data_IF_064911156575
#
_entry.id   IF_064911156575
#
_cell.length_a   1.000
_cell.length_b   1.000
_cell.length_c   1.000
_cell.angle_alpha   90.00
_cell.angle_beta   90.00
_cell.angle_gamma   90.00
#
_symmetry.space_group_name_H-M   'P 1'
#
loop_
_entity.id
_entity.type
_entity.pdbx_description
1 polymer ?
#
# COMPACT_ATOMS: atom_id res chain seq x y z
N UNK A 1 18.03 16.83 20.21
CA UNK A 1 18.91 16.34 19.09
C UNK A 1 19.90 14.91 18.65
N UNK A 2 19.76 14.39 19.82
CA UNK A 2 20.46 13.13 19.66
C UNK A 2 19.94 11.71 18.85
N UNK A 3 18.59 11.67 18.13
CA UNK A 3 17.27 10.65 17.71
C UNK A 3 17.64 11.29 16.53
N UNK A 4 17.56 12.33 15.86
CA UNK A 4 17.47 12.85 14.52
C UNK A 4 18.83 12.76 13.73
N UNK A 5 19.80 12.78 14.33
CA UNK A 5 21.36 12.71 13.39
C UNK A 5 21.59 11.07 13.43
N UNK A 6 21.06 10.74 14.72
CA UNK A 6 21.54 8.87 14.43
C UNK A 6 20.54 8.97 13.79
N UNK A 7 20.19 8.56 13.33
CA UNK A 7 18.84 7.89 12.10
C UNK A 7 19.24 8.77 10.73
N UNK A 8 19.42 9.63 10.88
CA UNK A 8 20.35 10.12 9.81
C UNK A 8 21.89 9.12 9.16
N UNK A 9 22.34 9.30 10.18
CA UNK A 9 23.75 8.23 10.29
C UNK A 9 23.38 6.91 9.57
N UNK A 10 22.32 6.19 10.21
CA UNK A 10 22.27 4.83 10.20
C UNK A 10 21.70 4.70 8.30
N UNK A 11 21.12 5.88 8.31
CA UNK A 11 20.50 6.03 6.59
C UNK A 11 21.48 5.95 5.72
N UNK A 12 22.79 6.72 6.11
CA UNK A 12 23.70 7.04 5.53
C UNK A 12 24.65 6.20 4.79
N UNK A 13 24.90 5.24 6.33
CA UNK A 13 25.73 3.70 6.46
C UNK A 13 24.91 2.90 5.33
N UNK A 14 23.77 2.52 5.26
CA UNK A 14 22.74 1.92 4.42
C UNK A 14 23.27 2.57 3.29
N UNK A 15 23.56 3.53 2.57
CA UNK A 15 24.07 4.41 1.39
C UNK A 15 25.28 3.76 1.12
N UNK A 16 26.27 3.74 2.07
CA UNK A 16 27.48 3.22 2.16
C UNK A 16 27.53 2.00 1.47
N UNK A 17 26.85 1.44 2.75
CA UNK A 17 26.93 -0.13 2.29
C UNK A 17 26.17 -0.79 0.50
N UNK A 18 25.58 0.03 -0.02
CA UNK A 18 25.56 -0.35 -1.14
C UNK A 18 26.03 0.62 -2.72
N UNK A 19 26.69 -0.24 -3.06
CA UNK A 19 27.29 -0.03 -4.08
C UNK A 19 26.79 0.53 -5.42
N UNK A 20 25.62 1.23 -5.69
CA UNK A 20 24.90 1.86 -6.33
C UNK A 20 25.17 3.34 -5.76
N UNK A 21 24.40 3.45 -4.09
CA UNK A 21 24.52 5.11 -3.57
C UNK A 21 25.42 5.40 -3.21
N UNK A 22 27.18 4.33 -2.71
CA UNK A 22 28.02 4.67 -2.08
C UNK A 22 28.30 5.53 -3.06
N UNK A 23 28.53 5.35 -4.32
CA UNK A 23 28.98 6.13 -5.87
C UNK A 23 28.33 7.68 -5.64
N UNK A 24 27.04 7.79 -5.55
CA UNK A 24 26.67 8.74 -5.03
C UNK A 24 27.03 9.80 -4.24
N UNK A 25 27.17 9.17 -2.72
CA UNK A 25 27.78 9.58 -1.97
C UNK A 25 29.37 10.27 -2.06
N UNK A 26 30.30 9.49 -2.68
CA UNK A 26 31.79 9.93 -3.47
C UNK A 26 31.79 10.92 -4.11
N UNK A 27 30.94 11.08 -5.11
CA UNK A 27 30.83 11.91 -6.14
C UNK A 27 30.41 13.41 -5.50
N UNK A 28 29.49 13.72 -4.46
CA UNK A 28 29.58 14.49 -3.29
C UNK A 28 30.49 14.78 -2.06
N UNK A 29 31.83 14.43 -2.06
CA UNK A 29 32.28 14.45 -1.46
C UNK A 29 32.39 13.29 0.01
N UNK A 30 31.56 11.84 -0.43
CA UNK A 30 31.71 10.80 0.64
C UNK A 30 30.85 11.57 1.77
N UNK A 31 30.44 10.64 2.72
CA UNK A 31 29.73 9.98 3.88
C UNK A 31 29.64 11.02 4.92
N UNK A 32 31.18 11.09 4.98
CA UNK A 32 31.68 12.31 6.10
C UNK A 32 30.99 13.72 5.86
N UNK A 33 31.26 13.88 4.72
CA UNK A 33 31.27 15.15 4.34
C UNK A 33 29.37 15.88 4.35
N UNK A 34 28.71 14.54 3.76
CA UNK A 34 27.38 14.95 3.88
C UNK A 34 26.84 14.48 5.21
N UNK A 35 27.10 14.03 6.25
CA UNK A 35 26.89 13.64 7.58
C UNK A 35 27.20 15.39 8.34
N UNK A 36 28.21 15.95 8.27
CA UNK A 36 28.62 17.23 8.38
C UNK A 36 27.67 18.12 8.42
N UNK A 37 27.34 18.07 7.29
CA UNK A 37 26.49 18.97 6.16
C UNK A 37 25.09 18.46 6.64
N UNK A 38 24.35 17.86 7.20
CA UNK A 38 22.86 17.51 7.77
C UNK A 38 23.57 17.95 9.16
N UNK A 39 24.63 17.59 10.41
CA UNK A 39 24.67 17.85 11.17
C UNK A 39 24.47 19.74 11.62
N UNK A 40 24.88 20.48 10.78
CA UNK A 40 24.88 22.01 10.89
C UNK A 40 23.50 22.29 10.09
N UNK A 41 22.72 21.65 9.20
CA UNK A 41 21.37 21.80 8.70
C UNK A 41 20.45 21.36 10.10
N UNK A 42 20.58 20.40 10.94
CA UNK A 42 19.75 19.98 11.75
C UNK A 42 19.72 21.44 13.39
N UNK A 43 21.29 21.42 13.54
CA UNK A 43 21.86 22.57 14.14
C UNK A 43 20.78 24.24 13.90
N UNK A 44 20.74 24.04 12.43
CA UNK A 44 20.45 25.78 12.08
C UNK A 44 18.84 26.17 12.40
N UNK A 45 18.61 24.45 11.61
CA UNK A 45 16.68 24.60 11.33
C UNK A 45 15.72 23.59 11.84
N UNK A 46 17.00 23.14 12.75
CA UNK A 46 15.78 21.59 13.51
C UNK A 46 15.46 20.53 12.91
N UNK A 47 16.04 20.19 11.25
CA UNK A 47 15.66 18.97 10.59
C UNK A 47 16.88 19.00 9.52
N UNK A 48 16.60 18.26 8.54
CA UNK A 48 17.71 18.51 7.61
C UNK A 48 16.72 17.70 5.96
N UNK A 49 17.41 18.39 4.91
CA UNK A 49 16.61 17.89 3.33
C UNK A 49 17.52 17.21 2.98
N UNK A 50 16.76 16.23 2.70
CA UNK A 50 17.27 14.99 1.78
C UNK A 50 17.52 15.64 0.37
N UNK A 51 18.66 14.98 -0.59
CA UNK A 51 18.83 15.39 -2.21
C UNK A 51 17.93 14.56 -2.59
N UNK A 52 17.64 14.87 -4.24
CA UNK A 52 16.84 13.68 -4.83
C UNK A 52 16.93 12.47 -4.88
N UNK A 53 18.50 12.42 -4.89
CA UNK A 53 18.99 11.11 -4.76
C UNK A 53 19.00 9.81 -3.77
N UNK A 54 19.18 11.07 -2.00
CA UNK A 54 18.60 10.27 -1.44
C UNK A 54 16.97 10.06 -0.60
N UNK A 55 16.45 10.98 -1.55
CA UNK A 55 15.23 10.39 -1.44
C UNK A 55 14.90 9.34 -2.07
N UNK A 56 15.37 8.83 -3.66
CA UNK A 56 15.29 8.01 -4.22
C UNK A 56 15.80 6.44 -3.59
N UNK A 57 16.94 6.60 -3.19
CA UNK A 57 17.43 5.60 -2.27
C UNK A 57 16.46 5.31 -1.17
N UNK A 58 16.29 6.23 -0.29
CA UNK A 58 15.85 6.00 1.02
C UNK A 58 14.25 5.66 0.75
N UNK A 59 13.36 5.93 -0.58
CA UNK A 59 11.89 5.28 -0.55
C UNK A 59 12.24 4.10 -0.76
N UNK A 60 13.38 3.58 -2.02
CA UNK A 60 13.52 2.34 -2.49
C UNK A 60 14.01 1.34 -0.61
N UNK A 61 14.73 1.51 -0.02
CA UNK A 61 15.20 0.84 1.78
C UNK A 61 13.78 1.05 2.11
N UNK A 62 12.97 1.94 2.65
CA UNK A 62 11.60 1.81 2.97
C UNK A 62 10.80 0.30 3.01
N UNK A 63 10.81 0.36 1.44
CA UNK A 63 10.36 -0.76 0.62
C UNK A 63 11.05 -2.05 1.35
N UNK A 64 12.38 -2.54 0.93
CA UNK A 64 12.96 -3.31 1.20
C UNK A 64 12.72 -3.77 2.42
N UNK A 65 12.66 -2.65 3.52
CA UNK A 65 13.25 -2.92 4.90
C UNK A 65 11.45 -3.29 5.34
N UNK A 66 10.18 -3.37 4.45
CA UNK A 66 9.05 -3.25 5.26
C UNK A 66 8.94 -4.97 5.35
N UNK A 67 8.75 -5.14 6.38
CA UNK A 67 9.14 -6.81 6.90
C UNK A 67 7.43 -7.43 6.87
N UNK A 68 6.55 -6.84 6.95
CA UNK A 68 5.05 -7.12 6.07
C UNK A 68 4.85 -7.12 4.95
N UNK A 69 5.74 -6.95 4.45
CA UNK A 69 5.54 -7.15 2.26
C UNK A 69 6.73 -8.28 2.04
N UNK A 70 5.86 -9.05 1.13
CA UNK A 70 6.61 -10.32 0.23
C UNK A 70 6.98 -10.05 -1.04
N UNK A 71 6.20 -8.84 -1.77
CA UNK A 71 6.87 -7.96 -3.10
C UNK A 71 8.35 -7.52 -2.67
N UNK A 72 9.22 -7.59 -1.85
CA UNK A 72 10.23 -6.90 -1.55
C UNK A 72 11.86 -7.32 -2.46
N UNK A 73 11.90 -8.21 -3.55
CA UNK A 73 12.62 -8.41 -4.32
C UNK A 73 12.36 -7.54 -5.20
N UNK A 74 11.25 -6.40 -5.51
CA UNK A 74 11.23 -5.66 -6.77
C UNK A 74 11.76 -4.21 -5.89
N UNK A 75 12.55 -4.10 -4.85
CA UNK A 75 12.22 -2.65 -4.00
C UNK A 75 13.40 -1.95 -5.15
N UNK A 76 14.53 -2.68 -5.78
CA UNK A 76 15.06 -1.15 -6.69
C UNK A 76 14.19 -1.03 -8.22
N UNK A 77 13.52 -1.59 -8.60
CA UNK A 77 12.58 -1.23 -9.72
C UNK A 77 11.65 0.04 -9.36
N UNK A 78 11.22 0.09 -8.40
CA UNK A 78 10.13 1.53 -7.33
C UNK A 78 10.91 2.73 -8.53
N UNK A 79 9.76 3.57 -8.97
CA UNK A 79 10.35 4.51 -9.87
C UNK A 79 9.86 5.60 -8.03
N UNK A 80 10.31 6.81 -8.21
CA UNK A 80 10.40 7.36 -6.89
C UNK A 80 10.12 8.86 -7.60
N UNK A 81 8.79 9.37 -7.38
CA UNK A 81 7.91 11.14 -7.95
C UNK A 81 8.14 11.84 -6.69
N UNK A 82 9.11 12.30 -6.95
CA UNK A 82 9.45 13.68 -6.36
C UNK A 82 8.45 15.07 -6.22
N UNK A 83 7.36 14.98 -5.34
CA UNK A 83 6.52 16.19 -5.55
C UNK A 83 6.46 16.98 -4.28
N UNK A 84 7.63 16.69 -3.14
CA UNK A 84 7.93 17.55 -2.15
C UNK A 84 7.05 18.98 -2.20
N UNK A 85 7.44 19.75 -3.11
CA UNK A 85 6.83 21.11 -3.12
C UNK A 85 5.10 21.34 -3.74
N UNK A 86 5.12 20.45 -3.74
CA UNK A 86 3.32 20.31 -4.34
C UNK A 86 2.26 21.26 -3.92
N UNK A 87 2.79 21.29 -2.14
CA UNK A 87 2.10 22.02 -1.34
C UNK A 87 2.22 23.41 -1.55
N UNK A 88 3.10 23.99 -2.59
CA UNK A 88 3.33 25.57 -2.40
C UNK A 88 3.24 25.92 -3.66
N UNK A 89 2.67 25.24 -4.50
CA UNK A 89 1.84 25.33 -5.84
C UNK A 89 0.86 26.58 -5.85
N UNK A 90 0.46 27.56 -6.64
CA UNK A 90 -0.58 28.25 -6.56
C UNK A 90 -2.31 27.80 -6.36
N UNK A 91 -2.13 26.59 -7.01
CA UNK A 91 -3.17 25.84 -6.43
C UNK A 91 -2.32 24.15 -5.94
N UNK A 92 -2.62 24.26 -4.43
CA UNK A 92 -1.98 23.12 -4.19
C UNK A 92 -3.11 22.18 -4.54
N UNK A 93 -4.01 22.06 -4.30
CA UNK A 93 -5.10 20.81 -4.43
C UNK A 93 -5.37 20.32 -5.84
N UNK A 94 -5.03 20.79 -6.87
CA UNK A 94 -4.94 20.61 -8.40
C UNK A 94 -3.68 19.81 -8.65
N UNK A 95 -2.82 20.51 -7.98
CA UNK A 95 -1.48 19.86 -8.33
C UNK A 95 -0.87 18.60 -7.23
N UNK A 96 -1.98 18.15 -5.93
CA UNK A 96 -2.04 16.89 -5.92
C UNK A 96 -2.55 16.14 -6.45
N UNK A 97 -4.03 16.24 -6.84
CA UNK A 97 -4.64 15.85 -8.01
C UNK A 97 -3.98 15.19 -8.86
N UNK A 98 -3.91 15.97 -9.96
CA UNK A 98 -2.86 16.01 -10.75
C UNK A 98 -1.56 14.90 -10.51
N UNK A 99 -1.21 15.25 -9.95
CA UNK A 99 0.18 14.19 -9.52
C UNK A 99 -0.57 12.72 -9.38
N UNK A 100 -1.80 12.64 -8.81
CA UNK A 100 -1.94 10.69 -8.59
C UNK A 100 -2.79 10.59 -8.93
N UNK A 101 -3.93 11.23 -9.82
CA UNK A 101 -3.78 10.82 -11.42
C UNK A 101 -3.00 10.14 -12.52
N UNK A 102 -2.02 11.40 -12.67
CA UNK A 102 -0.80 11.30 -13.19
C UNK A 102 0.07 9.31 -12.86
N UNK A 103 -0.10 9.68 -11.58
CA UNK A 103 0.64 7.86 -10.86
C UNK A 103 -0.27 7.30 -11.11
N UNK A 104 -2.07 7.22 -11.35
CA UNK A 104 -2.87 5.89 -11.60
C UNK A 104 -1.98 5.36 -12.75
N UNK A 105 -2.58 6.63 -13.87
CA UNK A 105 -1.99 6.18 -15.19
C UNK A 105 -0.76 5.18 -15.59
N UNK A 106 0.18 6.11 -15.18
CA UNK A 106 1.38 5.13 -15.16
C UNK A 106 1.52 3.66 -14.84
N UNK A 107 1.09 4.14 -13.75
CA UNK A 107 1.13 2.80 -12.76
C UNK A 107 0.55 1.57 -13.48
N UNK A 108 -0.83 1.61 -14.14
CA UNK A 108 -1.28 1.05 -14.58
C UNK A 108 -0.87 -0.03 -16.19
N UNK A 109 0.04 1.21 -16.65
CA UNK A 109 0.67 0.99 -18.09
C UNK A 109 0.33 -0.01 -18.79
N UNK A 110 -1.18 0.07 -19.26
CA UNK A 110 -1.55 -0.87 -20.36
C UNK A 110 -1.89 -2.57 -19.30
N UNK A 111 -1.95 -2.36 -17.87
CA UNK A 111 -2.00 -3.64 -17.84
C UNK A 111 -0.68 -4.26 -17.18
N UNK A 112 0.40 -3.72 -17.76
CA UNK A 112 1.81 -3.71 -17.04
C UNK A 112 1.63 -3.58 -15.68
N UNK A 113 1.36 -3.65 -14.61
CA UNK A 113 1.73 -2.74 -13.30
C UNK A 113 3.21 -2.21 -12.95
N UNK A 114 3.25 -0.84 -13.00
CA UNK A 114 4.40 -0.32 -12.28
C UNK A 114 4.54 0.08 -11.00
N UNK A 115 5.09 -0.33 -10.10
CA UNK A 115 5.50 0.14 -8.90
C UNK A 115 6.21 1.45 -8.89
N UNK A 116 5.39 2.41 -8.27
CA UNK A 116 5.62 3.95 -8.31
C UNK A 116 5.20 4.20 -6.94
N UNK A 117 5.85 5.48 -6.02
CA UNK A 117 5.56 5.87 -5.09
C UNK A 117 5.80 7.12 -5.49
N UNK A 118 4.83 8.09 -4.94
CA UNK A 118 4.81 9.95 -5.18
C UNK A 118 5.04 10.46 -3.43
N UNK A 119 6.30 11.17 -3.32
CA UNK A 119 6.20 11.61 -2.34
C UNK A 119 6.16 13.01 -2.14
N UNK A 120 4.93 13.63 -0.88
CA UNK A 120 4.97 14.56 -0.52
C UNK A 120 5.71 15.66 0.24
N UNK A 121 5.46 16.69 0.36
CA UNK A 121 6.16 17.14 1.51
C UNK A 121 6.46 16.88 2.68
N UNK A 122 7.93 16.93 3.36
CA UNK A 122 8.13 16.10 4.63
C UNK A 122 7.10 16.97 5.91
N UNK A 123 6.53 16.09 7.32
CA UNK A 123 6.35 16.64 8.17
C UNK A 123 7.88 17.65 9.00
N UNK A 124 6.69 18.94 9.28
CA UNK A 124 7.51 20.05 10.05
C UNK A 124 8.42 20.17 10.93
N UNK A 125 9.13 20.85 11.72
CA UNK A 125 9.74 20.40 12.77
C UNK A 125 9.00 20.72 14.07
N UNK A 126 7.88 21.96 13.74
CA UNK A 126 7.07 21.86 14.56
C UNK A 126 6.01 20.19 14.74
N UNK A 127 5.93 19.57 13.78
CA UNK A 127 5.05 18.25 13.95
C UNK A 127 4.11 18.54 12.91
N UNK A 128 3.98 19.49 12.34
CA UNK A 128 2.81 19.77 11.56
C UNK A 128 3.04 19.18 9.85
N UNK A 129 1.97 18.88 9.63
CA UNK A 129 1.83 18.24 7.96
C UNK A 129 1.40 18.92 7.13
N UNK A 130 1.82 19.74 5.89
CA UNK A 130 1.08 19.97 5.19
C UNK A 130 0.23 19.76 4.12
N UNK A 131 0.52 18.75 4.47
CA UNK A 131 -0.24 17.60 3.39
C UNK A 131 -0.64 16.08 4.08
N UNK A 132 -1.90 15.81 4.19
CA UNK A 132 -2.19 14.54 4.38
C UNK A 132 -3.52 14.07 3.15
N UNK A 133 -3.90 12.77 3.25
CA UNK A 133 -5.27 12.39 2.48
C UNK A 133 -6.13 11.47 3.84
N UNK A 134 -7.05 11.93 3.98
CA UNK A 134 -8.57 11.50 4.93
C UNK A 134 -8.94 10.33 3.55
N UNK A 135 -8.60 9.31 2.80
CA UNK A 135 -8.52 7.89 2.27
C UNK A 135 -6.77 7.29 3.13
N UNK A 136 -7.70 5.86 3.27
CA UNK A 136 -6.61 4.90 3.30
C UNK A 136 -5.76 4.12 2.34
N UNK A 137 -6.55 3.96 1.21
CA UNK A 137 -6.33 3.49 0.10
C UNK A 137 -6.66 4.64 -0.94
N UNK A 138 -6.12 5.28 -2.05
CA UNK A 138 -6.34 6.16 -3.03
C UNK A 138 -7.84 5.16 -3.91
N UNK A 139 -7.67 4.08 -4.25
CA UNK A 139 -8.25 2.95 -5.00
C UNK A 139 -8.74 2.37 -4.36
N UNK A 140 -9.91 2.68 -3.86
CA UNK A 140 -10.75 1.75 -3.12
C UNK A 140 -12.25 1.95 -3.25
N UNK A 141 -13.13 0.71 -2.87
CA UNK A 141 -14.66 0.62 -3.07
C UNK A 141 -15.37 1.20 -1.98
N UNK A 142 -16.54 1.69 -1.82
CA UNK A 142 -17.45 2.41 -0.68
C UNK A 142 -17.59 1.25 0.08
N UNK A 143 -18.52 1.32 1.34
CA UNK A 143 -19.60 1.12 1.97
C UNK A 143 -20.85 1.43 2.47
N UNK A 144 -21.54 1.13 2.33
CA UNK A 144 -23.08 1.38 2.32
C UNK A 144 -24.23 1.12 3.73
N UNK A 145 -24.27 1.29 4.41
CA UNK A 145 -25.12 0.70 5.71
C UNK A 145 -26.55 0.93 5.05
N UNK A 146 -27.42 -0.13 4.99
CA UNK A 146 -28.41 -0.43 4.16
C UNK A 146 -29.45 -0.09 5.61
N UNK A 147 -30.30 -0.13 5.98
CA UNK A 147 -31.71 0.12 6.42
C UNK A 147 -31.86 -0.89 6.91
N UNK A 148 -31.47 -2.38 6.80
CA UNK A 148 -31.76 -3.63 7.47
C UNK A 148 -30.38 -4.26 8.02
N UNK A 149 -29.56 -3.35 8.72
CA UNK A 149 -28.22 -3.35 9.23
C UNK A 149 -27.60 -3.97 8.26
N UNK A 150 -27.40 -4.24 7.17
CA UNK A 150 -26.40 -5.18 6.32
C UNK A 150 -25.41 -4.02 5.57
N UNK A 151 -24.53 -4.18 5.16
CA UNK A 151 -23.70 -3.21 4.40
C UNK A 151 -23.76 -3.36 2.83
N UNK A 152 -24.29 -2.50 1.85
CA UNK A 152 -23.68 -2.51 0.52
C UNK A 152 -22.13 -2.46 0.23
N UNK A 153 -21.88 -2.84 -0.70
CA UNK A 153 -20.10 -3.26 -0.53
C UNK A 153 -19.34 -3.64 0.26
N UNK A 154 -18.01 -2.69 0.61
CA UNK A 154 -16.97 -3.05 1.44
C UNK A 154 -17.41 -2.40 3.27
N UNK A 155 -17.73 -3.95 4.01
CA UNK A 155 -17.85 -2.85 4.88
C UNK A 155 -16.51 -2.12 5.61
N UNK A 156 -15.16 -2.87 5.63
CA UNK A 156 -13.68 -1.97 6.13
C UNK A 156 -14.33 -0.48 5.64
N UNK A 157 -15.15 0.17 4.50
CA UNK A 157 -14.99 1.80 4.16
C UNK A 157 -15.90 2.10 4.44
N UNK A 158 -16.73 1.69 5.28
CA UNK A 158 -18.39 2.29 5.67
C UNK A 158 -17.26 3.66 6.56
N UNK A 159 -17.10 3.45 7.85
CA UNK A 159 -16.49 4.85 8.53
C UNK A 159 -16.11 6.09 7.49
N UNK A 160 -15.15 5.82 6.23
CA UNK A 160 -14.88 6.45 5.27
C UNK A 160 -15.80 7.23 4.27
N UNK A 161 -16.90 5.44 3.71
CA UNK A 161 -17.73 6.21 3.37
C UNK A 161 -18.52 7.40 3.59
N UNK A 162 -19.04 7.06 4.83
CA UNK A 162 -20.06 7.78 6.14
C UNK A 162 -19.63 8.92 6.13
N UNK A 163 -18.22 9.26 6.11
CA UNK A 163 -17.55 10.82 6.46
C UNK A 163 -17.42 11.46 4.65
N UNK A 164 -17.10 10.96 3.93
CA UNK A 164 -17.56 11.41 2.82
C UNK A 164 -18.76 12.34 2.18
N UNK A 165 -20.02 11.13 2.76
CA UNK A 165 -21.55 11.90 2.61
C UNK A 165 -21.09 12.84 3.20
N UNK A 166 -21.10 12.75 4.69
CA UNK A 166 -20.74 13.73 5.12
C UNK A 166 -20.50 15.35 4.94
N UNK A 167 -19.11 15.18 4.11
CA UNK A 167 -18.64 16.13 3.74
C UNK A 167 -19.18 16.61 1.96
N UNK A 168 -20.34 15.89 1.60
CA UNK A 168 -20.98 16.65 0.47
C UNK A 168 -21.13 15.24 -0.61
N UNK A 169 -20.09 14.02 -0.53
CA UNK A 169 -20.40 13.15 -1.68
C UNK A 169 -21.76 12.33 -1.90
N UNK A 170 -21.96 12.60 -2.97
CA UNK A 170 -23.13 11.74 -3.54
C UNK A 170 -23.10 11.23 -5.02
N UNK A 171 -22.52 9.45 -4.71
CA UNK A 171 -21.99 9.48 -6.02
C UNK A 171 -23.56 9.45 -6.80
N UNK A 172 -23.62 9.23 -8.27
CA UNK A 172 -24.83 8.99 -9.07
C UNK A 172 -24.98 7.67 -9.08
N UNK A 173 -24.14 6.59 -8.40
CA UNK A 173 -24.67 5.12 -8.49
C UNK A 173 -24.09 4.28 -7.33
N UNK A 174 -24.80 3.95 -5.66
CA UNK A 174 -25.02 3.32 -4.89
C UNK A 174 -25.04 1.46 -5.41
N UNK A 175 -23.45 1.04 -5.51
CA UNK A 175 -23.04 -0.55 -5.99
C UNK A 175 -22.30 -1.26 -4.76
N UNK A 176 -22.26 -2.19 -5.24
CA UNK A 176 -21.30 -3.03 -4.12
C UNK A 176 -19.60 -2.53 -4.83
N UNK A 177 -19.82 -2.13 -5.90
CA UNK A 177 -18.66 -1.86 -6.14
C UNK A 177 -18.41 -0.27 -6.32
N UNK A 178 -18.63 0.90 -5.97
CA UNK A 178 -18.87 2.01 -6.13
C UNK A 178 -17.36 2.80 -5.62
N UNK A 179 -16.87 3.23 -6.67
CA UNK A 179 -15.56 3.91 -6.26
C UNK A 179 -15.62 5.25 -4.85
N UNK A 180 -15.02 5.07 -4.15
CA UNK A 180 -15.08 6.27 -2.93
C UNK A 180 -13.65 7.76 -3.41
N UNK A 181 -14.43 8.54 -3.37
CA UNK A 181 -14.08 9.54 -3.93
C UNK A 181 -12.50 9.97 -3.17
N UNK A 182 -11.94 11.09 -3.27
CA UNK A 182 -10.67 11.67 -2.83
C UNK A 182 -10.69 13.25 -2.36
N UNK A 183 -10.08 12.73 -0.09
CA UNK A 183 -10.36 14.23 0.13
C UNK A 183 -8.63 14.44 0.86
N UNK A 184 -7.91 15.27 0.39
CA UNK A 184 -6.68 15.89 0.73
C UNK A 184 -7.14 16.24 2.27
N UNK A 185 -6.04 16.57 3.06
CA UNK A 185 -5.85 17.75 4.09
C UNK A 185 -4.51 18.71 4.02
N UNK A 186 -4.75 19.66 3.66
CA UNK A 186 -3.90 20.92 2.93
C UNK A 186 -3.75 22.03 4.42
N UNK A 187 -2.37 22.65 4.75
CA UNK A 187 -2.31 22.52 5.79
C UNK A 187 -3.50 22.92 7.14
N UNK A 188 -3.79 21.59 7.40
CA UNK A 188 -4.73 21.49 8.35
C UNK A 188 -6.22 21.53 7.78
N UNK A 189 -6.45 22.15 7.10
CA UNK A 189 -8.11 21.76 6.10
C UNK A 189 -8.33 21.29 5.23
N UNK A 190 -9.69 20.35 5.27
CA UNK A 190 -10.02 19.47 4.77
C UNK A 190 -10.44 20.33 2.89
N UNK A 191 -9.97 19.57 1.70
CA UNK A 191 -10.56 20.18 0.71
C UNK A 191 -12.02 19.33 0.48
N UNK A 192 -12.46 20.28 -0.43
CA UNK A 192 -13.61 19.73 -0.67
C UNK A 192 -13.49 18.27 -1.73
N UNK A 193 -14.55 17.28 -1.48
CA UNK A 193 -14.55 15.81 -2.48
C UNK A 193 -14.39 16.21 -3.41
N UNK A 194 -13.59 15.02 -4.24
CA UNK A 194 -13.44 14.72 -5.41
C UNK A 194 -13.90 13.85 -6.01
N UNK A 195 -14.74 13.89 -6.73
CA UNK A 195 -15.20 12.33 -6.84
C UNK A 195 -14.92 11.91 -8.63
N UNK A 196 -13.00 11.90 -8.10
CA UNK A 196 -12.43 11.67 -9.61
C UNK A 196 -12.79 10.54 -10.33
N UNK A 197 -13.16 9.33 -9.78
CA UNK A 197 -13.83 8.21 -10.75
C UNK A 197 -14.71 8.19 -11.40
N UNK A 198 -15.68 9.03 -10.89
CA UNK A 198 -16.98 9.41 -11.96
C UNK A 198 -16.30 10.27 -12.90
N UNK A 199 -15.89 11.21 -12.50
CA UNK A 199 -15.30 12.16 -13.63
C UNK A 199 -13.64 11.32 -14.58
N UNK A 200 -13.28 10.69 -14.31
CA UNK A 200 -12.37 9.68 -15.30
C UNK A 200 -12.54 8.04 -14.92
N UNK A 201 -13.11 8.28 -15.26
CA UNK A 201 -13.48 6.57 -14.81
C UNK A 201 -12.34 6.02 -15.54
N UNK A 202 -11.91 6.09 -16.37
CA UNK A 202 -10.42 5.32 -16.96
C UNK A 202 -9.16 5.29 -16.59
N UNK A 203 -9.45 6.45 -15.44
CA UNK A 203 -8.45 5.70 -14.00
C UNK A 203 -8.84 4.73 -12.71
N UNK A 204 -9.82 4.13 -12.94
CA UNK A 204 -10.09 2.94 -11.93
C UNK A 204 -10.39 1.80 -12.74
N UNK A 205 -9.45 1.47 -13.63
CA UNK A 205 -9.62 0.12 -14.07
C UNK A 205 -9.73 -1.07 -13.40
N UNK A 206 -11.12 -2.02 -13.80
CA UNK A 206 -11.67 -2.95 -13.04
C UNK A 206 -11.28 -4.30 -13.91
N UNK A 207 -11.53 -5.43 -13.50
CA UNK A 207 -11.29 -6.87 -13.76
C UNK A 207 -12.78 -7.43 -13.29
N UNK A 208 -13.41 -7.70 -14.13
CA UNK A 208 -14.64 -8.76 -13.73
C UNK A 208 -14.14 -10.37 -13.91
N UNK A 209 -14.98 -10.66 -13.11
CA UNK A 209 -13.99 -11.95 -12.06
C UNK A 209 -14.85 -13.19 -12.98
N UNK A 210 -14.34 -13.88 -13.90
CA UNK A 210 -15.07 -15.61 -14.44
C UNK A 210 -14.68 -16.36 -14.22
N UNK A 211 -14.84 -17.58 -14.13
CA UNK A 211 -14.61 -18.95 -13.29
C UNK A 211 -13.71 -19.64 -15.17
N UNK A 212 -12.73 -20.50 -15.53
CA UNK A 212 -12.21 -21.15 -16.26
C UNK A 212 -13.65 -22.40 -16.66
N UNK A 213 -13.71 -22.93 -15.26
CA UNK A 213 -14.53 -23.77 -16.12
C UNK A 213 -15.77 -24.03 -15.08
N UNK A 214 -16.17 -22.96 -15.15
CA UNK A 214 -17.96 -22.72 -14.03
C UNK A 214 -18.21 -21.09 -14.81
N UNK A 215 -18.95 -21.71 -15.85
CA UNK A 215 -19.56 -20.33 -16.49
C UNK A 215 -20.55 -19.42 -15.55
N UNK A 216 -21.40 -20.75 -14.64
CA UNK A 216 -22.43 -19.78 -14.01
C UNK A 216 -21.76 -18.49 -12.95
N UNK A 217 -20.21 -18.55 -12.52
CA UNK A 217 -19.79 -17.80 -11.87
C UNK A 217 -19.98 -16.23 -12.25
N UNK A 218 -20.15 -16.09 -13.38
CA UNK A 218 -20.57 -14.23 -13.94
C UNK A 218 -21.26 -14.37 -13.24
N UNK A 219 -22.40 -14.36 -12.84
CA UNK A 219 -23.68 -14.27 -12.35
C UNK A 219 -23.51 -13.99 -11.12
N UNK A 220 -22.04 -13.79 -10.09
CA UNK A 220 -21.90 -13.21 -9.02
C UNK A 220 -21.73 -11.65 -9.52
N UNK A 221 -21.21 -11.35 -10.51
CA UNK A 221 -21.41 -10.21 -10.77
C UNK A 221 -19.94 -9.59 -9.82
N UNK A 222 -19.14 -10.13 -9.24
CA UNK A 222 -17.47 -9.91 -8.91
C UNK A 222 -16.62 -9.24 -9.66
N UNK A 223 -15.99 -7.72 -8.91
CA UNK A 223 -14.95 -7.13 -9.98
C UNK A 223 -14.53 -6.18 -8.75
N UNK A 224 -13.06 -6.48 -9.02
CA UNK A 224 -11.98 -6.07 -8.38
C UNK A 224 -10.51 -4.59 -9.23
N UNK A 225 -10.55 -3.59 -8.30
CA UNK A 225 -10.10 -3.06 -9.39
C UNK A 225 -8.33 -2.93 -9.62
N UNK A 226 -7.81 -2.77 -10.58
CA UNK A 226 -6.43 -3.13 -10.89
C UNK A 226 -5.02 -2.91 -10.07
N UNK A 227 -5.04 -1.73 -9.26
CA UNK A 227 -4.03 -0.84 -9.03
C UNK A 227 -4.32 -0.65 -7.66
N UNK A 228 -3.50 -1.57 -6.76
CA UNK A 228 -3.42 -1.41 -5.36
C UNK A 228 -2.81 -0.09 -4.78
N UNK A 229 -2.94 1.24 -4.74
CA UNK A 229 -2.42 2.29 -4.06
C UNK A 229 -3.25 2.46 -2.63
N UNK A 230 -1.60 2.30 -1.76
CA UNK A 230 -1.50 2.77 -0.50
C UNK A 230 -2.01 4.08 0.06
N UNK A 231 -2.10 4.78 0.73
CA UNK A 231 -2.13 6.45 0.76
C UNK A 231 -1.72 6.88 2.54
N UNK A 232 -2.17 6.10 3.32
CA UNK A 232 -2.19 6.35 4.49
C UNK A 232 -0.87 6.06 5.52
N UNK A 233 -0.05 5.28 4.79
CA UNK A 233 1.16 4.85 5.53
C UNK A 233 2.07 6.22 5.42
N UNK A 234 2.53 6.89 6.58
CA UNK A 234 4.12 7.47 6.43
C UNK A 234 5.29 6.51 5.76
N UNK A 235 6.25 7.33 4.90
CA UNK A 235 7.29 6.75 4.40
C UNK A 235 8.16 7.60 5.93
N UNK A 236 9.13 7.05 6.44
CA UNK A 236 10.57 7.69 7.29
C UNK A 236 11.78 7.54 6.71
N UNK A 237 12.47 8.28 6.26
CA UNK A 237 14.05 8.46 5.75
C UNK A 237 14.37 9.05 6.63
N UNK A 238 15.75 8.17 7.28
CA UNK A 238 16.87 8.80 8.03
C UNK A 238 16.19 9.76 9.56
N UNK A 239 15.00 9.58 9.78
CA UNK A 239 14.70 10.37 11.04
C UNK A 239 13.36 11.52 9.92
N UNK A 240 13.79 11.99 8.76
CA UNK A 240 12.38 12.73 8.14
C UNK A 240 11.49 11.73 7.70
N UNK A 241 9.90 11.98 8.24
CA UNK A 241 8.39 11.86 8.11
C UNK A 241 8.13 12.09 7.08
N UNK A 242 7.78 11.60 5.95
CA UNK A 242 6.91 11.74 5.00
C UNK A 242 5.84 11.31 5.39
N UNK A 243 4.48 12.74 5.65
CA UNK A 243 3.36 11.67 6.16
C UNK A 243 2.43 11.68 4.84
N UNK A 244 2.27 11.93 3.76
CA UNK A 244 1.79 11.51 2.50
C UNK A 244 2.73 10.90 1.07
N UNK A 245 2.72 9.61 1.43
CA UNK A 245 3.94 9.07 0.72
C UNK A 245 3.23 7.49 -0.28
N UNK A 246 1.81 8.07 -1.42
CA UNK A 246 1.30 7.10 -1.46
C UNK A 246 1.93 6.34 -2.46
N UNK A 247 1.76 4.34 -2.22
CA UNK A 247 2.77 3.80 -3.05
C UNK A 247 1.73 2.66 -3.77
N UNK A 248 2.37 2.27 -4.53
CA UNK A 248 1.46 0.65 -5.38
C UNK A 248 2.78 0.02 -5.74
N UNK A 249 2.05 -1.60 -5.53
CA UNK A 249 2.66 -2.76 -6.52
C UNK A 249 1.83 -3.01 -6.98
N UNK A 250 1.83 -4.18 -7.23
CA UNK A 250 0.46 -5.13 -7.86
C UNK A 250 0.37 -6.58 -6.67
N UNK A 251 -1.28 -6.84 -7.12
CA UNK A 251 -1.57 -7.51 -6.37
C UNK A 251 -0.94 -8.78 -6.29
N UNK A 252 -1.22 -9.73 -5.10
CA UNK A 252 -1.05 -11.08 -5.14
C UNK A 252 -2.28 -11.58 -4.93
N UNK A 253 -2.95 -12.64 -5.44
CA UNK A 253 -3.96 -12.75 -6.22
C UNK A 253 -5.21 -13.31 -5.02
N UNK A 254 -3.88 -13.92 -3.35
CA UNK A 254 -4.89 -13.90 -2.29
C UNK A 254 -5.49 -12.84 -1.09
N UNK A 255 -4.96 -11.52 -1.77
CA UNK A 255 -4.98 -10.43 -1.56
C UNK A 255 -6.49 -9.75 -1.87
N UNK A 256 -6.95 -9.99 -2.80
CA UNK A 256 -7.87 -10.19 -3.33
C UNK A 256 -9.56 -11.40 -2.90
N UNK A 257 -9.10 -12.74 -3.52
CA UNK A 257 -9.41 -13.59 -3.51
C UNK A 257 -9.87 -14.51 -1.83
N UNK A 258 -8.85 -14.32 -1.49
CA UNK A 258 -8.49 -14.58 -0.08
C UNK A 258 -8.46 -13.73 1.26
N UNK A 259 -8.75 -12.84 1.29
CA UNK A 259 -9.11 -11.11 1.80
C UNK A 259 -10.25 -10.90 1.41
N UNK A 260 -9.99 -10.00 0.90
CA UNK A 260 -10.96 -8.61 0.02
C UNK A 260 -11.98 -9.39 0.11
N UNK A 261 -12.44 -10.49 -0.59
CA UNK A 261 -13.73 -11.35 -1.63
C UNK A 261 -14.02 -12.30 -0.77
N UNK A 262 -13.17 -13.03 0.57
CA UNK A 262 -13.93 -13.76 1.38
C UNK A 262 -14.04 -13.60 2.86
N UNK A 263 -13.29 -12.67 3.50
CA UNK A 263 -12.91 -12.08 4.75
C UNK A 263 -14.97 -12.14 5.22
N UNK A 264 -14.99 -12.63 6.04
CA UNK A 264 -16.46 -12.02 6.76
C UNK A 264 -16.90 -11.35 7.07
N UNK A 265 -16.14 -10.40 7.32
CA UNK A 265 -16.42 -8.96 7.58
C UNK A 265 -15.15 -7.66 6.74
N UNK A 266 -15.26 -9.03 5.06
CA UNK A 266 -15.49 -7.49 3.93
C UNK A 266 -16.53 -8.29 3.07
N UNK A 267 -16.82 -9.10 2.17
CA UNK A 267 -17.52 -8.83 1.01
C UNK A 267 -18.25 -10.44 1.16
N UNK A 268 -17.24 -10.88 1.84
CA UNK A 268 -18.21 -12.91 2.49
C UNK A 268 -18.84 -13.57 1.39
N UNK A 269 -17.48 -13.93 -0.21
CA UNK A 269 -18.62 -14.01 -1.04
C UNK A 269 -18.54 -15.50 -1.40
N UNK A 270 -18.17 -16.18 -0.13
CA UNK A 270 -17.64 -17.83 -0.43
C UNK A 270 -18.90 -18.54 -0.50
N UNK A 271 -20.02 -18.50 0.73
CA UNK A 271 -21.65 -18.81 0.08
C UNK A 271 -22.36 -18.81 -0.89
N UNK A 272 -22.04 -17.48 -1.44
CA UNK A 272 -22.45 -17.42 -3.19
C UNK A 272 -21.44 -18.55 -3.97
N UNK A 273 -20.34 -18.28 -3.80
CA UNK A 273 -19.54 -19.25 -4.62
C UNK A 273 -19.52 -20.72 -4.20
N UNK A 274 -19.58 -21.06 -3.17
CA UNK A 274 -20.51 -22.42 -3.29
C UNK A 274 -21.60 -22.70 -3.77
N UNK A 275 -22.43 -21.62 -3.64
CA UNK A 275 -23.88 -21.91 -4.26
C UNK A 275 -23.67 -22.60 -5.93
N UNK A 276 -23.34 -21.63 -6.79
CA UNK A 276 -22.92 -21.83 -7.71
C UNK A 276 -22.66 -22.64 -8.46
N UNK A 277 -21.42 -23.28 -7.61
CA UNK A 277 -20.54 -24.75 -7.84
C UNK A 277 -20.78 -25.74 -7.35
N UNK A 278 -22.82 -26.10 -6.66
CA UNK A 278 -23.40 -26.75 -6.23
C UNK A 278 -22.76 -27.73 -4.89
N UNK A 279 -22.00 -27.36 -4.05
CA UNK A 279 -21.81 -27.46 -3.07
C UNK A 279 -22.35 -27.91 -1.83
N UNK A 280 -23.02 -28.86 -1.10
CA UNK A 280 -23.19 -28.83 0.23
C UNK A 280 -22.80 -27.91 2.01
N UNK A 281 -23.05 -27.07 2.20
CA UNK A 281 -22.46 -26.04 3.20
C UNK A 281 -23.32 -26.15 4.20
N UNK A 282 -24.03 -27.45 4.34
CA UNK A 282 -24.17 -27.61 5.54
C UNK A 282 -23.59 -28.02 6.75
N UNK A 283 -22.41 -28.32 6.78
CA UNK A 283 -21.02 -28.70 7.52
C UNK A 283 -19.78 -28.44 7.11
N UNK A 284 -19.65 -27.71 8.11
CA UNK A 284 -17.51 -27.16 7.36
C UNK A 284 -16.94 -28.65 7.30
N UNK A 285 -17.43 -30.15 7.81
CA UNK A 285 -16.59 -30.95 7.50
C UNK A 285 -16.29 -31.24 6.05
N UNK A 286 -17.29 -30.75 5.21
CA UNK A 286 -17.24 -31.50 4.05
C UNK A 286 -15.99 -30.02 3.03
N UNK A 287 -15.65 -29.05 4.02
CA UNK A 287 -14.36 -28.43 3.50
C UNK A 287 -15.14 -27.49 2.79
N UNK A 288 -15.95 -26.95 2.42
CA UNK A 288 -17.01 -26.12 0.94
C UNK A 288 -16.22 -25.23 1.45
N UNK A 289 -16.13 -24.52 2.62
CA UNK A 289 -15.38 -22.85 2.49
C UNK A 289 -13.61 -23.19 1.67
N UNK A 290 -12.87 -24.38 2.24
CA UNK A 290 -11.62 -24.54 1.67
C UNK A 290 -11.81 -24.69 -0.23
N UNK A 291 -12.71 -25.30 -0.32
CA UNK A 291 -13.26 -25.39 -1.74
C UNK A 291 -13.33 -24.43 -2.73
N UNK A 292 -14.63 -23.81 -1.93
CA UNK A 292 -15.13 -22.25 -2.43
C UNK A 292 -13.77 -21.34 -2.34
N UNK A 293 -12.85 -21.22 -1.44
CA UNK A 293 -11.95 -20.68 -1.49
C UNK A 293 -11.29 -20.69 -2.41
N UNK A 294 -10.74 -21.75 -3.04
CA UNK A 294 -9.87 -22.16 -3.95
C UNK A 294 -10.11 -21.54 -4.80
N UNK A 295 -11.35 -21.72 -5.42
CA UNK A 295 -11.69 -21.97 -6.95
C UNK A 295 -12.22 -19.95 -7.09
N UNK A 296 -12.75 -19.30 -6.01
CA UNK A 296 -12.57 -18.18 -6.01
C UNK A 296 -11.09 -17.28 -5.95
N UNK A 297 -10.00 -18.14 -5.57
CA UNK A 297 -8.64 -17.15 -5.91
C UNK A 297 -8.19 -17.81 -7.18
N UNK A 298 -8.50 -18.88 -7.57
CA UNK A 298 -8.89 -19.27 -9.26
C UNK A 298 -9.03 -18.43 -9.97
N UNK A 299 -10.39 -17.83 -10.07
CA UNK A 299 -11.19 -16.73 -10.87
C UNK A 299 -10.53 -15.71 -10.64
N UNK A 300 -10.30 -15.05 -9.44
CA UNK A 300 -9.47 -14.04 -9.91
C UNK A 300 -8.31 -14.01 -10.43
N UNK A 301 -7.02 -15.26 -10.28
CA UNK A 301 -6.00 -15.19 -11.25
C UNK A 301 -6.58 -15.45 -12.70
N UNK A 302 -7.33 -15.90 -13.40
CA UNK A 302 -7.64 -16.37 -14.55
C UNK A 302 -8.33 -15.20 -15.17
N UNK A 303 -8.91 -14.53 -14.68
CA UNK A 303 -9.61 -12.98 -14.84
C UNK A 303 -8.63 -11.93 -15.14
N UNK A 304 -7.76 -11.69 -14.14
CA UNK A 304 -6.56 -10.64 -14.43
C UNK A 304 -5.57 -11.37 -16.06
N UNK A 305 -5.55 -12.71 -15.89
CA UNK A 305 -4.36 -13.00 -16.66
C UNK A 305 -5.46 -12.67 -18.41
N UNK A 306 -6.62 -13.20 -18.03
CA UNK A 306 -7.76 -12.71 -19.08
C UNK A 306 -7.82 -11.44 -19.76
N UNK A 307 -8.02 -10.60 -18.64
CA UNK A 307 -7.53 -8.69 -18.61
C UNK A 307 -5.93 -8.51 -19.09
N UNK A 308 -5.16 -9.37 -19.16
CA UNK A 308 -3.68 -9.20 -19.72
C UNK A 308 -3.29 -8.20 -18.17
N UNK A 309 -3.74 -8.22 -17.39
CA UNK A 309 -3.18 -7.19 -16.16
C UNK A 309 -2.12 -7.63 -15.09
N UNK A 310 -1.37 -7.80 -14.91
CA UNK A 310 -0.48 -8.41 -13.61
C UNK A 310 -0.90 -8.47 -12.70
N UNK A 311 -0.45 -9.72 -12.53
CA UNK A 311 -1.04 -10.20 -10.84
C UNK A 311 0.16 -11.31 -10.53
N UNK A 312 0.37 -11.75 -9.03
CA UNK A 312 1.59 -12.69 -8.64
C UNK A 312 0.35 -13.81 -8.07
N UNK A 313 0.61 -14.98 -8.16
CA UNK A 313 0.19 -16.20 -7.14
C UNK A 313 1.14 -16.28 -6.12
N UNK A 314 0.39 -16.51 -5.08
CA UNK A 314 1.05 -16.65 -3.74
C UNK A 314 2.23 -17.68 -3.91
N UNK A 315 2.18 -19.13 -4.97
CA UNK A 315 3.11 -20.03 -4.68
C UNK A 315 4.94 -19.32 -5.27
N UNK A 316 4.22 -18.63 -6.59
CA UNK A 316 5.35 -17.74 -7.35
C UNK A 316 5.81 -16.59 -6.71
N UNK A 317 5.26 -15.72 -5.99
CA UNK A 317 5.71 -15.01 -5.28
C UNK A 317 6.45 -15.29 -4.02
N UNK A 318 5.83 -16.42 -3.40
CA UNK A 318 6.84 -17.07 -2.26
C UNK A 318 8.19 -17.35 -2.65
N UNK A 319 8.00 -17.85 -3.93
CA UNK A 319 9.74 -18.66 -4.08
C UNK A 319 10.47 -17.09 -4.56
N UNK A 320 9.94 -16.18 -5.40
CA UNK A 320 10.66 -15.33 -5.79
C UNK A 320 10.83 -14.28 -4.03
N UNK A 321 10.45 -13.93 -3.01
CA UNK A 321 10.65 -13.59 -1.72
C UNK A 321 11.70 -14.66 -1.19
N UNK A 322 11.80 -16.29 -1.40
CA UNK A 322 12.59 -16.92 -0.68
C UNK A 322 14.23 -16.69 -1.23
N UNK A 323 14.07 -16.69 -2.66
CA UNK A 323 14.96 -16.25 -3.74
C UNK A 323 15.85 -14.81 -2.86
N UNK A 324 14.93 -13.59 -2.80
CA UNK A 324 15.49 -12.41 -2.26
C UNK A 324 15.83 -12.68 -0.74
N UNK A 325 15.28 -13.50 0.22
CA UNK A 325 15.78 -13.99 1.54
C UNK A 325 17.36 -14.55 1.10
N UNK A 326 17.69 -15.31 0.25
CA UNK A 326 18.57 -16.36 0.16
C UNK A 326 19.91 -15.20 -0.53
N UNK A 327 19.10 -14.17 -1.80
CA UNK A 327 20.15 -12.82 -2.02
C UNK A 327 21.05 -12.49 -0.55
N UNK A 328 19.87 -11.71 0.28
CA UNK A 328 20.23 -10.96 1.37
C UNK A 328 21.30 -11.71 2.34
N UNK A 329 21.00 -12.90 2.77
CA UNK A 329 21.59 -13.80 3.57
C UNK A 329 23.04 -13.71 2.57
N UNK A 330 23.34 -14.07 1.60
CA UNK A 330 24.61 -14.14 0.70
C UNK A 330 25.18 -12.72 1.53
N UNK A 331 24.81 -11.87 1.58
CA UNK A 331 25.08 -10.70 1.74
C UNK A 331 25.79 -10.31 3.34
N UNK A 332 25.60 -10.92 4.01
CA UNK A 332 25.55 -11.02 6.03
C UNK A 332 24.25 -10.09 6.04
N UNK A 333 23.18 -10.08 5.03
CA UNK A 333 22.00 -9.22 5.71
C UNK A 333 20.81 -9.99 6.30
N UNK A 334 20.26 -9.56 7.39
CA UNK A 334 19.36 -10.65 8.12
C UNK A 334 17.91 -9.92 6.91
N UNK A 335 17.40 -11.03 7.00
CA UNK A 335 15.78 -10.19 6.45
C UNK A 335 15.18 -9.95 7.47
N UNK A 336 14.46 -9.17 7.99
CA UNK A 336 13.29 -8.57 8.75
C UNK A 336 12.17 -8.94 8.16
N UNK A 337 11.20 -10.05 9.07
CA UNK A 337 10.13 -10.30 8.61
C UNK A 337 8.60 -10.77 9.51
N UNK A 338 7.39 -10.27 9.02
CA UNK A 338 6.33 -10.43 10.42
C UNK A 338 5.95 -11.95 9.72
N UNK A 339 6.15 -12.96 10.36
CA UNK A 339 5.26 -14.13 9.63
C UNK A 339 4.05 -14.44 9.37
N UNK A 340 3.55 -13.73 10.42
CA UNK A 340 1.51 -13.60 9.76
C UNK A 340 0.93 -12.94 8.91
N UNK A 341 2.44 -11.83 8.16
CA UNK A 341 1.61 -11.10 7.42
C UNK A 341 2.76 -11.73 5.87
N UNK A 342 3.58 -12.32 5.80
CA UNK A 342 4.45 -13.22 5.30
C UNK A 342 3.97 -14.73 5.00
N UNK A 343 3.61 -15.13 5.42
CA UNK A 343 2.68 -16.57 5.09
C UNK A 343 1.07 -16.10 4.73
N UNK A 344 0.81 -16.61 3.22
CA UNK A 344 -0.34 -16.38 2.58
C UNK A 344 -1.72 -16.97 3.32
N UNK A 345 -2.42 -16.59 3.27
CA UNK A 345 -3.87 -16.57 4.37
C UNK A 345 -4.72 -17.86 3.23
N UNK A 346 -3.85 -18.28 2.64
CA UNK A 346 -4.47 -20.38 2.42
C UNK A 346 -3.29 -20.35 1.71
N UNK A 347 -3.36 -22.28 1.62
CA UNK A 347 -1.90 -22.80 1.52
C UNK A 347 -0.66 -22.41 2.07
N UNK A 348 -0.65 -22.03 3.64
CA UNK A 348 0.17 -21.96 4.15
C UNK A 348 1.35 -22.67 4.05
N UNK A 349 1.47 -23.80 4.77
CA UNK A 349 2.40 -24.73 4.87
C UNK A 349 2.89 -25.10 3.34
N UNK A 350 2.39 -24.81 2.00
CA UNK A 350 2.51 -24.85 0.61
C UNK A 350 3.76 -24.10 0.14
N UNK A 351 3.96 -22.65 0.99
CA UNK A 351 5.23 -21.69 0.41
C UNK A 351 6.34 -21.52 1.26
N UNK A 352 7.63 -21.46 0.76
CA UNK A 352 8.39 -21.18 1.62
C UNK A 352 8.70 -20.65 2.84
N UNK A 353 7.57 -19.70 3.15
CA UNK A 353 7.86 -18.61 3.81
C UNK A 353 7.29 -19.24 5.41
N UNK A 354 6.62 -20.45 5.19
CA UNK A 354 5.92 -20.93 6.33
C UNK A 354 6.84 -21.65 7.26
N UNK A 355 8.26 -22.15 6.25
CA UNK A 355 8.81 -22.86 7.22
C UNK A 355 10.34 -21.65 7.14
N UNK A 356 10.43 -20.50 7.83
CA UNK A 356 11.34 -20.00 7.32
C UNK A 356 10.87 -19.32 9.00
N UNK A 357 11.65 -19.09 9.84
CA UNK A 357 11.71 -18.10 11.33
C UNK A 357 12.13 -16.72 10.72
N UNK A 358 11.55 -15.66 11.05
CA UNK A 358 11.78 -14.14 10.91
C UNK A 358 12.03 -13.71 12.01
N UNK A 359 13.25 -12.81 12.58
CA UNK A 359 12.71 -11.64 13.31
C UNK A 359 12.08 -10.33 12.78
N UNK A 360 10.87 -10.18 13.91
CA UNK A 360 9.76 -9.15 13.24
C UNK A 360 10.42 -7.91 13.71
N UNK A 361 11.56 -7.45 14.14
CA UNK A 361 11.71 -6.29 14.53
C UNK A 361 12.20 -5.34 13.04
N UNK A 362 11.48 -4.03 13.90
CA UNK A 362 10.92 -2.70 12.66
C UNK A 362 12.21 -1.89 12.61
N UNK A 363 12.39 -2.45 11.36
CA UNK A 363 14.07 -0.88 11.13
C UNK A 363 13.50 0.21 11.04
N UNK A 364 13.82 0.96 12.36
CA UNK A 364 13.22 2.51 12.81
C UNK A 364 14.02 3.52 12.08
N UNK A 365 14.97 3.30 11.47
CA UNK A 365 15.33 4.99 10.52
C UNK A 365 14.93 4.92 9.70
N UNK A 366 14.72 4.42 8.92
CA UNK A 366 13.83 3.56 7.17
C UNK A 366 13.09 2.78 6.87
N UNK A 367 11.26 3.08 7.20
CA UNK A 367 10.74 2.21 6.40
C UNK A 367 9.52 2.91 6.65
N UNK A 368 8.31 2.32 6.06
CA UNK A 368 6.78 2.20 6.28
C UNK A 368 6.12 2.35 7.94
N UNK A 369 5.26 3.39 8.34
CA UNK A 369 4.50 3.64 9.75
C UNK A 369 3.28 3.81 9.05
N UNK A 370 2.28 3.24 9.84
CA UNK A 370 0.99 3.81 9.92
C UNK A 370 0.80 5.00 10.90
N UNK A 371 0.08 5.79 10.88
CA UNK A 371 -0.26 7.18 11.30
C UNK A 371 -1.85 7.21 11.89
N UNK A 372 -1.86 7.99 13.24
CA UNK A 372 -2.85 8.17 13.62
C UNK A 372 -3.97 9.09 12.48
N UNK A 373 -5.00 8.14 12.53
CA UNK A 373 -5.98 8.81 11.42
C UNK A 373 -6.30 10.24 11.74
N UNK A 374 -6.69 10.92 10.50
CA UNK A 374 -7.30 12.31 9.99
C UNK A 374 -8.40 12.42 11.25
N UNK A 375 -8.85 11.80 11.79
CA UNK A 375 -10.33 11.99 12.49
C UNK A 375 -10.13 12.32 14.17
N UNK A 376 -11.07 13.24 15.24
CA UNK A 376 -11.23 12.90 16.71
C UNK A 376 -11.20 11.70 17.37
N UNK A 377 -10.18 11.29 18.03
CA UNK A 377 -10.03 10.48 18.47
C UNK A 377 -11.55 9.18 18.94
N UNK A 378 -11.01 8.18 18.48
CA UNK A 378 -11.96 6.73 20.06
C UNK A 378 -10.00 6.18 20.50
N UNK A 379 -10.14 6.20 21.50
CA UNK A 379 -8.63 5.85 22.00
C UNK A 379 -8.77 4.08 21.55
N UNK A 380 -7.51 4.33 21.49
CA UNK A 380 -6.53 3.04 22.05
C UNK A 380 -4.89 3.12 21.66
N UNK A 381 -4.11 3.96 21.80
CA UNK A 381 -2.69 3.16 21.59
C UNK A 381 -2.42 2.18 22.04
N UNK A 382 -2.04 1.33 20.82
CA UNK A 382 -1.18 0.03 20.95
C UNK A 382 0.44 0.12 20.99
N UNK A 383 1.20 -0.68 21.62
CA UNK A 383 2.57 -0.83 21.49
C UNK A 383 3.02 -1.31 19.93
N UNK A 384 2.65 -1.04 19.58
CA UNK A 384 2.41 -1.52 17.86
C UNK A 384 3.50 -1.02 17.31
N UNK A 385 4.92 -1.38 16.69
CA UNK A 385 5.99 -0.82 16.38
C UNK A 385 5.90 0.03 14.95
N UNK A 386 4.81 -0.02 14.00
CA UNK A 386 4.40 0.34 13.34
C UNK A 386 3.84 1.54 13.03
N UNK A 387 3.62 2.15 14.75
CA UNK A 387 2.94 3.54 14.91
C UNK A 387 3.71 4.74 15.00
N UNK A 388 3.74 6.05 14.09
CA UNK A 388 4.71 7.09 14.14
C UNK A 388 4.57 7.89 15.78
#
# INVERSE_FOLDING_TARGET
MNNLFSEAKAFIACMEADSIANRMLDAEGGSEVRLNAIAQEIERSGTYTHTPKELQFGARLAWRNSNRCIGRHLWRSLEVRDFRDAHAATNPTDAVNGALQSHLNDAFNAGRIKSIISVFAPRRPDGSDALRMANHQLTRYAGFRMADDTVLGDPHSVELTDQCIEYGWSPAHRTQFTPLPWQFIIEGERTPIMDVFEEQPDLFQEVHLTHPDIPEFRSLNLKWYAVPLLSDMAMKIGGIVYPFAPFNGFYMGTEIGARNLSDKDRYNALPAVAKVMGMDTSSNRSLWLDRALVELNRAVLYSFDLAGITIGDHHTLGEQFEAFCQAESRKNREVKGDWSWLVPPMSGSLTPQFHRSYDNEVVRHTNFFYQEPNAPKKNKASGCPFHL
#
